data_IF_792320280453
#
_entry.id   IF_792320280453
#
_cell.length_a   1.000
_cell.length_b   1.000
_cell.length_c   1.000
_cell.angle_alpha   90.00
_cell.angle_beta   90.00
_cell.angle_gamma   90.00
#
_symmetry.space_group_name_H-M   'P 1'
#
loop_
_entity.id
_entity.type
_entity.pdbx_description
1 polymer ?
#
# COMPACT_ATOMS: atom_id res chain seq x y z
N UNK A 1 -12.66 -29.84 -5.76
CA UNK A 1 -13.84 -29.36 -6.06
C UNK A 1 -14.00 -27.96 -5.72
N UNK A 2 -13.93 -26.81 -6.30
CA UNK A 2 -14.55 -25.68 -5.82
C UNK A 2 -15.65 -25.75 -5.89
N UNK A 3 -16.41 -25.93 -4.60
CA UNK A 3 -17.39 -25.34 -3.86
C UNK A 3 -18.14 -24.20 -4.40
N UNK A 4 -18.49 -24.11 -5.65
CA UNK A 4 -19.36 -22.98 -6.30
C UNK A 4 -20.37 -21.99 -4.97
N UNK A 5 -19.19 -20.94 -4.12
CA UNK A 5 -20.52 -19.95 -3.32
C UNK A 5 -21.75 -19.25 -4.33
N UNK A 6 -22.78 -19.55 -3.16
CA UNK A 6 -23.41 -18.51 -4.04
C UNK A 6 -23.93 -17.16 -3.07
N UNK A 7 -23.51 -16.20 -3.52
CA UNK A 7 -24.40 -15.36 -3.04
C UNK A 7 -25.85 -15.09 -2.68
N UNK A 8 -26.44 -14.86 -1.05
CA UNK A 8 -27.33 -14.40 -0.89
C UNK A 8 -27.65 -12.88 -1.41
N UNK A 9 -28.99 -13.11 -1.55
CA UNK A 9 -30.09 -12.26 -2.19
C UNK A 9 -29.00 -10.14 -1.45
N UNK A 10 -29.16 -10.85 -0.37
CA UNK A 10 -28.77 -9.47 0.70
C UNK A 10 -26.93 -9.53 0.46
N UNK A 11 -26.51 -10.14 0.26
CA UNK A 11 -24.63 -9.98 -0.34
C UNK A 11 -24.83 -9.12 -1.62
N UNK A 12 -25.74 -9.75 -2.73
CA UNK A 12 -25.80 -9.29 -3.90
C UNK A 12 -26.09 -7.37 -3.72
N UNK A 13 -27.15 -7.13 -3.11
CA UNK A 13 -28.29 -6.08 -2.83
C UNK A 13 -27.08 -4.98 -2.09
N UNK A 14 -26.66 -5.52 -0.81
CA UNK A 14 -26.10 -4.40 -0.11
C UNK A 14 -24.27 -4.22 -0.43
N UNK A 15 -23.60 -5.38 -0.65
CA UNK A 15 -22.37 -5.31 -1.04
C UNK A 15 -21.72 -5.44 -2.71
N UNK A 16 -22.61 -5.90 -3.46
CA UNK A 16 -21.96 -6.21 -4.63
C UNK A 16 -22.70 -5.37 -5.99
N UNK A 17 -24.05 -4.81 -5.85
CA UNK A 17 -24.77 -3.57 -6.51
C UNK A 17 -24.25 -2.02 -6.21
N UNK A 18 -24.08 -1.51 -7.75
CA UNK A 18 -24.42 -0.21 -7.39
C UNK A 18 -22.38 0.41 -7.25
N UNK A 19 -21.37 -1.02 -7.59
CA UNK A 19 -19.83 -0.68 -7.72
C UNK A 19 -19.24 0.28 -8.48
N UNK A 20 -18.83 1.73 -8.34
CA UNK A 20 -18.48 2.12 -9.49
C UNK A 20 -16.72 1.44 -9.78
N UNK A 21 -16.24 1.38 -8.46
CA UNK A 21 -14.35 0.52 -8.49
C UNK A 21 -14.83 -0.19 -7.53
N UNK A 22 -13.83 -1.16 -8.39
CA UNK A 22 -13.81 -2.76 -7.44
C UNK A 22 -11.45 -2.33 -7.47
N UNK A 23 -11.14 -2.86 -6.29
CA UNK A 23 -9.98 -2.86 -6.35
C UNK A 23 -9.45 -4.22 -5.43
N UNK A 24 -8.82 -4.80 -6.10
CA UNK A 24 -8.73 -6.80 -5.44
C UNK A 24 -7.55 -6.37 -5.14
N UNK A 25 -7.39 -6.66 -3.88
CA UNK A 25 -6.31 -7.19 -2.63
C UNK A 25 -6.31 -5.54 -1.56
N UNK A 26 -6.31 -5.80 -0.07
CA UNK A 26 -6.69 -5.11 0.71
C UNK A 26 -4.66 -4.74 1.43
N UNK A 27 -4.09 -4.93 0.74
CA UNK A 27 -2.82 -4.69 0.89
C UNK A 27 -2.86 -2.82 0.76
N UNK A 28 -1.41 -2.26 1.21
CA UNK A 28 -0.60 -1.24 1.31
C UNK A 28 -1.31 -0.43 0.41
N UNK A 29 -0.92 -0.75 -0.80
CA UNK A 29 -0.94 -0.25 -2.50
C UNK A 29 -2.61 -0.33 -2.66
N UNK A 30 -3.70 -1.42 -2.66
CA UNK A 30 -4.61 -0.94 -2.79
C UNK A 30 -5.83 -0.26 -1.71
N UNK A 31 -5.42 -0.30 -0.21
CA UNK A 31 -6.22 0.63 0.30
C UNK A 31 -5.74 1.70 0.47
N UNK A 32 -4.58 2.79 0.24
CA UNK A 32 -4.14 4.05 -0.41
C UNK A 32 -4.84 4.10 -1.66
N UNK A 33 -4.98 3.10 -2.12
CA UNK A 33 -5.76 3.86 -4.23
C UNK A 33 -7.01 3.84 -3.48
N UNK A 34 -7.89 3.08 -2.66
CA UNK A 34 -9.07 3.14 -2.16
C UNK A 34 -8.95 4.58 -1.72
N UNK A 35 -8.73 4.77 -0.32
CA UNK A 35 -8.62 6.17 0.45
C UNK A 35 -8.47 7.49 -0.83
N UNK A 36 -7.29 7.40 -1.77
CA UNK A 36 -7.33 8.88 -2.84
C UNK A 36 -8.53 8.42 -3.77
N UNK A 37 -8.92 7.30 -4.03
CA UNK A 37 -10.43 7.44 -4.82
C UNK A 37 -11.56 8.13 -4.18
N UNK A 38 -11.87 8.33 -2.69
CA UNK A 38 -12.60 8.45 -2.29
C UNK A 38 -12.51 9.77 -2.01
N UNK A 39 -11.46 10.04 -1.56
CA UNK A 39 -10.98 11.96 -1.69
C UNK A 39 -11.08 12.75 -3.23
N UNK A 40 -10.94 11.94 -4.02
CA UNK A 40 -11.14 12.48 -5.40
C UNK A 40 -12.62 12.25 -5.49
N UNK A 41 -13.15 11.27 -5.04
CA UNK A 41 -14.62 10.96 -5.99
C UNK A 41 -15.18 9.93 -4.62
N UNK A 42 -15.64 11.09 -3.84
CA UNK A 42 -16.62 11.08 -2.56
C UNK A 42 -17.85 10.05 -2.49
N UNK A 43 -18.33 10.58 -3.99
CA UNK A 43 -19.66 9.91 -4.22
C UNK A 43 -19.67 8.74 -5.04
N UNK A 44 -18.22 8.12 -5.30
CA UNK A 44 -17.63 6.66 -5.74
C UNK A 44 -17.85 5.64 -4.79
N UNK A 45 -18.96 4.41 -5.23
CA UNK A 45 -19.14 3.38 -4.33
C UNK A 45 -17.50 2.77 -4.59
N UNK A 46 -16.44 2.46 -3.90
CA UNK A 46 -15.73 1.92 -4.06
C UNK A 46 -15.44 0.37 -3.41
N UNK A 47 -15.45 -0.22 -3.86
CA UNK A 47 -15.10 -1.28 -2.72
C UNK A 47 -13.74 -2.25 -3.06
N UNK A 48 -13.08 -3.03 -2.09
CA UNK A 48 -11.72 -3.76 -1.87
C UNK A 48 -11.85 -5.08 -1.49
N UNK A 49 -11.96 -6.06 -2.22
CA UNK A 49 -12.05 -7.34 -2.41
C UNK A 49 -10.24 -7.54 -1.53
N UNK A 50 -10.64 -8.87 -0.63
CA UNK A 50 -9.34 -9.76 -0.04
C UNK A 50 -9.60 -11.00 -0.31
N UNK A 51 -8.92 -11.47 -0.98
CA UNK A 51 -8.92 -13.28 -0.73
C UNK A 51 -9.23 -13.81 0.65
N UNK A 52 -8.68 -13.46 1.43
CA UNK A 52 -8.14 -13.92 2.97
C UNK A 52 -9.01 -13.27 4.33
N UNK A 53 -9.34 -13.80 4.95
CA UNK A 53 -9.90 -13.18 6.48
C UNK A 53 -9.16 -11.82 6.77
N UNK A 54 -8.13 -12.16 6.61
CA UNK A 54 -7.00 -11.01 6.91
C UNK A 54 -6.45 -11.02 5.83
N UNK A 55 -5.40 -9.93 5.45
CA UNK A 55 -4.07 -9.45 4.60
C UNK A 55 -3.09 -10.22 4.86
N UNK A 56 -2.89 -10.83 4.18
CA UNK A 56 -0.75 -12.58 4.28
C UNK A 56 -0.57 -11.86 3.26
N UNK A 57 -0.72 -10.97 2.50
CA UNK A 57 0.45 -10.52 1.24
C UNK A 57 1.87 -9.69 2.01
N UNK A 58 2.71 -9.08 1.17
CA UNK A 58 3.70 -8.67 1.66
C UNK A 58 3.42 -7.47 2.30
N UNK A 59 2.37 -6.88 2.13
CA UNK A 59 2.18 -5.50 3.38
C UNK A 59 2.18 -6.07 4.67
N UNK A 60 1.88 -7.25 5.21
CA UNK A 60 1.93 -7.83 6.51
C UNK A 60 2.80 -8.77 7.11
N UNK A 61 3.61 -8.66 6.29
CA UNK A 61 5.10 -10.11 5.94
C UNK A 61 6.80 -8.83 5.78
N UNK A 62 6.61 -7.73 6.04
CA UNK A 62 7.51 -7.06 5.96
C UNK A 62 8.01 -6.78 7.67
N UNK A 63 9.47 -6.47 7.27
CA UNK A 63 10.13 -6.18 8.30
C UNK A 63 9.49 -4.71 9.61
N UNK A 64 8.52 -3.53 8.82
CA UNK A 64 8.51 -2.87 9.20
C UNK A 64 9.05 -1.44 9.27
N UNK A 65 9.96 -1.60 8.52
CA UNK A 65 11.53 -0.49 8.45
C UNK A 65 10.92 0.57 7.33
N UNK A 66 10.73 1.54 7.34
CA UNK A 66 10.20 2.69 6.44
C UNK A 66 11.40 3.41 6.20
N UNK A 67 12.39 2.80 5.31
CA UNK A 67 13.54 3.04 4.44
C UNK A 67 13.13 3.14 2.89
N UNK A 68 13.93 4.41 2.04
CA UNK A 68 14.25 4.75 1.12
C UNK A 68 15.36 4.27 0.17
N UNK A 69 15.70 3.23 0.60
CA UNK A 69 17.29 2.72 0.15
C UNK A 69 18.19 2.82 1.34
N UNK A 70 18.98 1.65 1.22
CA UNK A 70 20.33 1.76 1.98
C UNK A 70 21.35 2.06 1.01
N UNK A 71 22.38 2.58 2.02
CA UNK A 71 23.60 3.15 1.15
C UNK A 71 24.01 2.23 0.17
N UNK A 72 23.85 0.86 0.59
CA UNK A 72 24.53 -0.31 -0.52
C UNK A 72 23.43 -0.35 -1.63
N UNK A 73 22.44 -0.48 -1.05
CA UNK A 73 21.60 -0.22 -2.57
C UNK A 73 21.36 0.62 -3.13
N UNK A 74 21.71 1.66 -2.83
CA UNK A 74 22.03 3.15 -3.64
C UNK A 74 23.17 3.01 -4.43
N UNK A 75 24.03 2.76 -4.01
CA UNK A 75 25.32 2.20 -4.99
C UNK A 75 25.01 1.09 -6.21
N UNK A 76 24.31 0.29 -5.36
CA UNK A 76 23.99 -1.06 -6.57
C UNK A 76 23.04 -0.56 -7.55
N UNK A 77 22.25 0.25 -7.57
CA UNK A 77 21.16 1.05 -8.34
C UNK A 77 21.69 1.93 -8.96
N UNK A 78 22.67 2.46 -8.65
CA UNK A 78 23.89 3.74 -9.41
C UNK A 78 24.49 2.96 -10.43
N UNK A 79 24.71 1.58 -10.71
CA UNK A 79 25.51 0.87 -11.70
C UNK A 79 24.38 0.32 -12.47
N UNK A 80 23.27 0.23 -12.34
CA UNK A 80 21.86 -0.03 -13.02
C UNK A 80 21.62 1.30 -14.15
N UNK A 81 21.17 1.93 -12.97
CA UNK A 81 20.08 3.24 -13.59
C UNK A 81 21.19 4.47 -13.22
N UNK A 82 21.13 5.97 -14.24
CA UNK A 82 21.62 6.84 -14.30
C UNK A 82 20.89 7.65 -13.18
N UNK A 83 22.33 8.37 -12.78
CA UNK A 83 21.99 9.20 -11.01
C UNK A 83 20.54 9.92 -10.66
N UNK A 84 19.86 10.45 -11.92
CA UNK A 84 18.86 11.28 -12.07
C UNK A 84 18.07 10.22 -11.54
N UNK A 85 17.81 9.00 -12.48
CA UNK A 85 16.80 7.85 -11.64
C UNK A 85 16.54 7.51 -10.63
N UNK A 86 17.92 7.37 -9.72
CA UNK A 86 18.30 7.05 -8.52
C UNK A 86 17.94 7.89 -7.73
N UNK A 87 18.02 9.14 -7.74
CA UNK A 87 17.27 10.34 -6.46
C UNK A 87 15.64 10.17 -7.03
N UNK A 88 15.32 9.90 -8.27
CA UNK A 88 13.73 10.30 -8.93
C UNK A 88 13.04 9.24 -7.71
N UNK A 89 13.81 7.80 -7.46
CA UNK A 89 13.14 6.52 -6.91
C UNK A 89 13.40 7.31 -5.41
N UNK A 90 14.49 7.58 -4.83
CA UNK A 90 14.51 8.14 -3.22
C UNK A 90 13.28 8.85 -2.80
N UNK A 91 13.33 10.15 -3.95
CA UNK A 91 12.52 11.02 -4.03
C UNK A 91 10.84 10.89 -3.63
N UNK A 92 10.47 9.80 -4.51
CA UNK A 92 9.32 9.22 -4.49
C UNK A 92 8.69 8.39 -3.10
N UNK A 93 9.78 7.54 -2.97
CA UNK A 93 9.73 6.50 -1.62
C UNK A 93 9.76 7.58 -0.07
N UNK A 94 10.35 8.90 -0.06
CA UNK A 94 10.45 9.84 0.69
C UNK A 94 8.73 10.43 0.75
N UNK A 95 8.48 10.81 -0.53
CA UNK A 95 7.01 11.62 -0.02
C UNK A 95 6.29 10.94 -0.32
N UNK A 96 6.46 9.24 -0.40
CA UNK A 96 5.35 8.23 -0.23
C UNK A 96 5.34 7.80 1.57
N UNK A 97 6.70 7.99 2.16
CA UNK A 97 6.14 8.05 3.42
C UNK A 97 5.67 8.84 4.17
N UNK A 98 6.20 10.29 4.15
CA UNK A 98 5.65 11.71 4.39
C UNK A 98 4.01 11.54 3.98
N UNK A 99 3.34 11.19 2.91
CA UNK A 99 1.84 10.85 2.68
C UNK A 99 1.37 9.75 3.68
N UNK A 100 1.98 8.89 3.55
CA UNK A 100 1.24 7.36 4.89
C UNK A 100 1.59 7.79 6.84
N UNK A 101 2.47 8.96 6.76
CA UNK A 101 2.54 9.19 7.76
C UNK A 101 1.54 10.35 8.46
N UNK A 102 1.22 11.00 7.25
CA UNK A 102 -0.41 12.14 7.09
C UNK A 102 -1.13 11.39 7.03
N UNK A 103 -1.48 10.67 6.58
CA UNK A 103 -2.66 10.03 6.46
C UNK A 103 -2.86 8.96 7.46
N UNK A 104 -2.13 8.03 8.30
CA UNK A 104 -2.72 7.37 9.45
C UNK A 104 -1.89 7.93 10.84
N UNK A 105 -1.16 9.19 10.84
CA UNK A 105 -0.33 9.20 11.77
C UNK A 105 0.94 8.41 12.28
N UNK A 106 1.48 9.15 12.87
CA UNK A 106 3.14 8.77 13.50
C UNK A 106 2.89 7.62 14.75
N UNK A 107 1.48 7.74 15.62
CA UNK A 107 1.01 7.38 16.70
C UNK A 107 0.57 5.78 16.46
N UNK A 108 -0.46 5.99 15.66
CA UNK A 108 -0.79 4.50 14.80
C UNK A 108 -0.48 3.59 13.59
N UNK A 109 0.94 4.26 13.71
CA UNK A 109 1.90 3.67 12.75
C UNK A 109 3.40 2.96 14.11
N UNK A 110 3.52 3.21 15.19
CA UNK A 110 4.41 3.43 16.00
C UNK A 110 5.63 4.01 14.98
N UNK A 111 5.35 4.90 14.53
CA UNK A 111 6.84 5.07 13.65
C UNK A 111 7.54 6.20 14.73
N UNK A 112 8.78 5.53 14.44
CA UNK A 112 10.35 5.84 15.34
C UNK A 112 11.39 6.45 13.96
N UNK A 113 11.69 7.58 14.17
CA UNK A 113 12.98 8.14 13.00
C UNK A 113 14.02 7.31 14.14
N UNK A 114 14.53 6.39 13.89
CA UNK A 114 15.69 6.16 14.70
C UNK A 114 17.10 6.40 13.71
N UNK A 115 16.74 6.38 12.23
CA UNK A 115 17.76 6.65 11.22
C UNK A 115 18.53 4.87 11.01
N UNK A 116 19.35 5.02 10.48
CA UNK A 116 19.85 3.71 9.58
C UNK A 116 21.08 3.44 10.12
N UNK A 117 21.92 2.14 9.84
CA UNK A 117 23.61 2.18 10.15
C UNK A 117 23.72 1.12 9.43
N UNK A 118 24.45 0.97 8.61
CA UNK A 118 25.16 0.18 7.68
C UNK A 118 27.10 -0.28 8.10
N UNK A 119 27.30 -1.48 8.97
CA UNK A 119 28.54 -1.73 9.10
C UNK A 119 29.22 -2.61 7.85
N UNK A 120 30.28 -2.04 7.61
CA UNK A 120 31.06 -2.83 6.56
C UNK A 120 32.22 -3.14 7.10
#
# INVERSE_FOLDING_TARGET
>A
MMTSYELSYWEKESFFSGIDIAIIGSGIVGLSAAIHLKHLEPKSRVVVLERGVLPSGASTRNAGFACFGSMTELLDDLTHMGEDAVLEVVEKRWVGLQRLRALVGDDNLNFQQLGGYELF
#
